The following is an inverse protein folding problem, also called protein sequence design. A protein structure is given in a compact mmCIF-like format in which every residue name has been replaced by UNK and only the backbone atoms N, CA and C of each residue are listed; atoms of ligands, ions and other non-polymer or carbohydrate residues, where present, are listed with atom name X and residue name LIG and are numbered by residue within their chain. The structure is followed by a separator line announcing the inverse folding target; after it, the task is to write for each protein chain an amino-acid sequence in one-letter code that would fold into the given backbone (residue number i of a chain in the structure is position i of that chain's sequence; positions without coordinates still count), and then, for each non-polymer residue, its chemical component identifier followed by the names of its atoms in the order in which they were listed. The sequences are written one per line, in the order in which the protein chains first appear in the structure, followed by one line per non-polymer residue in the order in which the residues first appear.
data_IF_693756953106
#
_entry.id   IF_693756953106
#
_cell.length_a   1.000
_cell.length_b   1.000
_cell.length_c   1.000
_cell.angle_alpha   90.00
_cell.angle_beta   90.00
_cell.angle_gamma   90.00
#
_symmetry.space_group_name_H-M   'P 1'
#
loop_
_entity.id
_entity.type
_entity.pdbx_description
1 polymer ?
#
# COMPACT_ATOMS: atom_id res chain seq x y z
N UNK A 1 4.85 33.34 -44.45
CA UNK A 1 4.09 32.60 -44.01
C UNK A 1 4.85 31.32 -43.18
N UNK A 2 5.71 31.41 -43.27
CA UNK A 2 6.87 30.00 -42.69
C UNK A 2 7.11 30.43 -40.97
N UNK A 3 7.32 31.21 -40.44
CA UNK A 3 7.12 31.57 -38.89
C UNK A 3 6.48 30.72 -38.26
N UNK A 4 4.79 30.43 -38.56
CA UNK A 4 3.87 30.56 -38.25
C UNK A 4 4.03 28.39 -38.18
N UNK A 5 4.22 28.00 -39.04
CA UNK A 5 4.71 26.82 -39.85
C UNK A 5 5.54 26.33 -38.86
N UNK A 6 6.73 27.06 -38.93
CA UNK A 6 7.82 26.37 -37.74
C UNK A 6 7.56 26.15 -36.33
N UNK A 7 6.61 27.36 -35.77
CA UNK A 7 6.03 27.17 -34.18
C UNK A 7 5.09 26.09 -34.10
N UNK A 8 4.05 26.02 -35.46
CA UNK A 8 3.04 24.71 -34.95
C UNK A 8 4.21 23.88 -35.23
N UNK A 9 5.13 23.27 -36.02
CA UNK A 9 6.15 21.69 -35.93
C UNK A 9 6.28 21.82 -34.01
N UNK A 10 7.09 22.71 -33.88
CA UNK A 10 8.01 22.73 -32.75
C UNK A 10 6.62 22.15 -31.73
N UNK A 11 5.39 22.48 -31.32
CA UNK A 11 4.58 23.01 -30.33
C UNK A 11 3.95 21.10 -30.81
N UNK A 12 3.74 20.54 -31.82
CA UNK A 12 3.80 19.37 -32.07
C UNK A 12 4.40 18.63 -31.56
N UNK A 13 5.83 18.87 -31.92
CA UNK A 13 6.99 17.90 -31.65
C UNK A 13 7.09 17.81 -30.11
N UNK A 14 6.84 19.00 -29.32
CA UNK A 14 6.57 18.87 -27.39
C UNK A 14 5.27 18.43 -27.33
N UNK A 15 4.59 18.36 -27.77
CA UNK A 15 2.81 17.67 -27.51
C UNK A 15 3.24 16.04 -27.60
N UNK A 16 4.34 15.52 -28.46
CA UNK A 16 4.48 13.93 -29.22
C UNK A 16 5.50 13.34 -28.51
N UNK A 17 6.66 14.09 -27.94
CA UNK A 17 7.47 14.06 -26.62
C UNK A 17 7.22 14.20 -25.39
N UNK A 18 6.05 15.11 -24.99
CA UNK A 18 5.20 14.76 -23.80
C UNK A 18 4.45 13.64 -23.30
N UNK A 19 4.09 13.26 -24.13
CA UNK A 19 2.53 11.92 -24.04
C UNK A 19 3.40 10.94 -24.30
N UNK A 20 4.79 10.99 -25.41
CA UNK A 20 5.56 9.70 -24.92
C UNK A 20 6.29 9.66 -23.66
N UNK A 21 6.82 10.40 -23.33
CA UNK A 21 7.61 10.20 -21.70
C UNK A 21 6.36 10.16 -20.53
N UNK A 22 5.16 10.73 -21.25
CA UNK A 22 4.25 10.37 -20.07
C UNK A 22 3.67 8.72 -19.72
N UNK A 23 3.41 8.09 -21.54
CA UNK A 23 3.19 6.91 -21.65
C UNK A 23 4.93 5.77 -21.02
N UNK A 24 5.72 6.28 -20.80
CA UNK A 24 6.77 5.81 -21.20
C UNK A 24 6.42 5.28 -19.35
N UNK A 25 6.83 6.50 -18.55
CA UNK A 25 6.91 6.73 -16.94
C UNK A 25 5.60 6.22 -16.73
N UNK A 26 4.43 5.87 -17.17
CA UNK A 26 2.97 4.78 -16.85
C UNK A 26 3.58 3.45 -16.79
N UNK A 27 4.22 3.26 -18.16
CA UNK A 27 4.48 1.61 -18.31
C UNK A 27 5.69 0.84 -17.49
N UNK A 28 6.83 1.95 -17.85
CA UNK A 28 7.99 1.71 -16.65
C UNK A 28 7.16 1.65 -15.24
N UNK A 29 6.47 2.28 -14.60
CA UNK A 29 5.87 2.57 -13.33
C UNK A 29 5.26 1.18 -13.22
N UNK A 30 4.47 0.44 -14.29
CA UNK A 30 3.69 -0.81 -13.97
C UNK A 30 4.47 -2.03 -14.06
N UNK A 31 5.47 -1.97 -14.82
CA UNK A 31 6.37 -2.82 -14.88
C UNK A 31 7.16 -3.01 -13.39
N UNK A 32 7.74 -1.81 -12.95
CA UNK A 32 8.95 -1.67 -11.41
C UNK A 32 7.40 -1.94 -10.28
N UNK A 33 6.22 -1.89 -10.80
CA UNK A 33 5.19 -2.02 -9.49
C UNK A 33 4.98 -3.73 -9.67
N UNK A 34 4.85 -4.51 -11.22
CA UNK A 34 4.69 -5.69 -10.66
C UNK A 34 5.72 -6.51 -11.18
N UNK A 35 6.96 -6.24 -11.18
CA UNK A 35 8.45 -6.74 -10.69
C UNK A 35 8.59 -6.90 -8.88
N UNK A 36 8.12 -5.44 -8.41
CA UNK A 36 8.26 -5.86 -7.32
C UNK A 36 7.28 -6.66 -6.28
N UNK A 37 5.95 -6.93 -6.96
CA UNK A 37 5.18 -7.63 -6.19
C UNK A 37 5.56 -9.28 -6.64
N UNK A 38 6.60 -9.47 -7.79
CA UNK A 38 6.13 -10.76 -8.21
C UNK A 38 7.50 -11.73 -7.77
N UNK A 39 8.67 -10.51 -7.48
CA UNK A 39 9.92 -10.58 -6.54
C UNK A 39 9.41 -10.95 -5.07
N UNK A 40 8.72 -9.80 -4.47
CA UNK A 40 8.28 -10.38 -2.92
C UNK A 40 7.39 -11.78 -2.78
N UNK A 41 6.35 -11.95 -3.43
CA UNK A 41 5.67 -13.33 -3.56
C UNK A 41 6.58 -14.75 -3.56
N UNK A 42 7.78 -14.78 -4.60
CA UNK A 42 8.77 -15.65 -4.51
C UNK A 42 10.12 -16.15 -3.66
N UNK A 43 10.39 -14.58 -2.74
CA UNK A 43 10.98 -14.34 -1.85
C UNK A 43 9.97 -14.37 -0.67
N UNK A 44 9.18 -14.39 -0.19
CA UNK A 44 8.54 -15.01 0.86
C UNK A 44 8.07 -16.43 0.78
N UNK A 45 7.74 -17.09 -0.47
CA UNK A 45 7.87 -18.21 -0.42
C UNK A 45 8.90 -19.63 -0.04
N UNK A 46 10.24 -19.01 -0.96
CA UNK A 46 11.19 -19.65 -0.93
C UNK A 46 11.74 -19.70 0.96
N UNK A 47 11.56 -18.21 1.31
CA UNK A 47 12.05 -18.25 2.79
C UNK A 47 10.79 -19.25 4.06
N UNK A 48 9.65 -18.89 3.37
CA UNK A 48 8.94 -20.05 4.37
C UNK A 48 9.25 -21.64 4.14
N UNK A 49 9.75 -22.49 2.62
CA UNK A 49 10.26 -23.72 2.91
C UNK A 49 11.73 -23.39 3.70
N UNK A 50 12.20 -22.80 3.45
CA UNK A 50 13.33 -22.97 4.39
C UNK A 50 13.70 -22.81 5.78
N UNK A 51 12.84 -21.79 6.51
CA UNK A 51 12.23 -21.78 7.32
C UNK A 51 11.27 -22.46 8.42
N UNK A 52 10.73 -23.81 7.50
CA UNK A 52 9.90 -24.73 7.57
C UNK A 52 11.23 -26.26 7.72
N UNK A 53 11.89 -26.12 7.15
CA UNK A 53 12.81 -27.24 6.69
C UNK A 53 14.19 -27.10 8.21
N UNK A 54 14.74 -25.85 7.69
CA UNK A 54 15.25 -25.43 8.91
C UNK A 54 14.74 -26.02 10.31
N UNK A 55 13.56 -25.22 10.90
CA UNK A 55 13.06 -25.52 12.02
C UNK A 55 13.04 -27.03 12.12
N UNK A 56 12.71 -28.17 10.99
CA UNK A 56 12.25 -29.59 11.12
C UNK A 56 13.16 -29.94 11.44
N UNK A 57 14.58 -29.88 10.70
CA UNK A 57 16.05 -30.52 10.78
C UNK A 57 16.60 -29.82 12.21
N UNK A 58 16.69 -28.96 12.83
CA UNK A 58 17.22 -28.28 13.85
C UNK A 58 18.27 -27.48 13.48
N UNK A 59 18.50 -27.09 12.05
CA UNK A 59 19.48 -26.70 11.09
C UNK A 59 19.39 -25.20 11.62
N UNK A 60 20.92 -24.74 12.27
CA UNK A 60 21.01 -23.28 12.22
C UNK A 60 20.46 -23.08 13.89
N UNK A 61 20.24 -21.54 14.06
CA UNK A 61 19.31 -21.37 15.24
C UNK A 61 18.21 -21.06 15.31
N UNK A 62 17.38 -21.64 16.23
CA UNK A 62 16.15 -22.77 16.79
C UNK A 62 15.31 -21.01 16.65
N UNK A 63 16.28 -20.02 17.15
CA UNK A 63 15.02 -18.24 17.62
C UNK A 63 15.10 -17.57 16.03
N UNK A 64 16.51 -17.65 16.08
CA UNK A 64 16.66 -17.12 13.95
C UNK A 64 15.08 -17.54 13.24
N UNK A 65 14.90 -18.73 13.23
CA UNK A 65 14.00 -19.70 12.51
C UNK A 65 12.71 -19.34 13.10
N UNK A 66 12.72 -19.13 14.07
CA UNK A 66 11.07 -18.59 14.63
C UNK A 66 10.91 -17.33 14.03
N UNK A 67 11.82 -16.43 14.46
CA UNK A 67 11.43 -15.43 13.87
C UNK A 67 11.08 -15.13 12.48
N UNK A 68 12.08 -15.51 11.55
CA UNK A 68 11.53 -15.41 10.30
C UNK A 68 10.22 -16.08 9.73
N UNK A 69 9.84 -17.17 10.32
CA UNK A 69 8.45 -17.80 10.41
C UNK A 69 7.60 -16.95 11.13
N UNK A 70 7.31 -16.52 12.07
CA UNK A 70 6.64 -15.48 12.29
C UNK A 70 6.93 -14.07 11.60
N UNK A 71 7.39 -13.26 10.85
CA UNK A 71 7.51 -12.57 10.00
C UNK A 71 7.22 -12.95 8.61
N UNK A 72 7.48 -13.93 8.33
CA UNK A 72 6.42 -14.52 7.22
C UNK A 72 5.04 -14.60 7.37
N UNK A 73 4.65 -15.26 8.56
CA UNK A 73 3.24 -15.23 8.95
C UNK A 73 2.70 -14.35 9.22
N UNK A 74 2.80 -12.88 9.72
CA UNK A 74 2.81 -11.49 9.33
C UNK A 74 2.21 -11.39 8.09
N UNK A 75 3.47 -11.09 7.27
CA UNK A 75 3.63 -10.55 5.89
C UNK A 75 2.34 -11.01 5.28
N UNK A 76 1.72 -12.83 5.39
CA UNK A 76 0.81 -13.54 4.93
C UNK A 76 -0.45 -13.20 5.26
N UNK A 77 -0.95 -12.86 6.99
CA UNK A 77 -1.70 -12.45 7.20
C UNK A 77 -2.01 -10.72 6.90
N UNK A 78 -1.06 -10.31 6.64
CA UNK A 78 -1.58 -8.88 6.48
C UNK A 78 -1.65 -9.05 5.00
N UNK A 79 -1.55 -9.71 3.86
CA UNK A 79 -2.23 -10.31 2.36
C UNK A 79 -3.21 -10.23 2.71
N UNK A 80 -3.51 -11.47 3.50
CA UNK A 80 -4.98 -11.85 3.45
C UNK A 80 -5.98 -10.65 3.97
N UNK A 81 -5.73 -10.05 5.10
CA UNK A 81 -6.47 -9.03 5.83
C UNK A 81 -6.60 -7.58 4.32
N UNK A 82 -5.59 -7.62 3.40
CA UNK A 82 -5.69 -6.71 2.75
C UNK A 82 -6.55 -6.86 1.49
N UNK A 83 -6.53 -8.39 1.15
CA UNK A 83 -7.90 -9.43 0.31
C UNK A 83 -9.08 -8.89 0.91
N UNK A 84 -9.37 -8.97 2.23
CA UNK A 84 -10.65 -8.78 2.87
C UNK A 84 -11.10 -7.72 2.37
N UNK A 85 -10.08 -6.64 2.83
CA UNK A 85 -10.94 -5.53 3.81
C UNK A 85 -10.82 -4.35 2.05
N UNK A 86 -9.98 -5.10 1.28
CA UNK A 86 -9.67 -3.77 -0.13
C UNK A 86 -10.38 -4.55 -1.43
N UNK A 87 -10.40 -5.93 -1.50
CA UNK A 87 -10.56 -6.57 -2.89
C UNK A 87 -11.92 -7.38 -2.66
N UNK A 88 -12.32 -7.45 -1.61
CA UNK A 88 -13.67 -8.47 -1.42
C UNK A 88 -15.18 -7.39 -1.12
N UNK A 89 -15.60 -7.38 -2.73
CA UNK A 89 -16.77 -6.32 -3.05
C UNK A 89 -17.73 -6.36 -1.95
N UNK A 90 -18.56 -8.15 -2.20
CA UNK A 90 -20.19 -8.20 -1.72
C UNK A 90 -20.14 -8.03 0.07
N UNK A 91 -19.37 -7.84 0.52
CA UNK A 91 -19.33 -7.43 2.31
C UNK A 91 -19.14 -6.14 2.76
N UNK A 92 -18.76 -5.41 1.66
CA UNK A 92 -17.90 -3.81 2.26
C UNK A 92 -18.44 -3.13 1.45
N UNK A 93 -19.29 -3.20 0.44
CA UNK A 93 -19.30 -2.28 -0.50
C UNK A 93 -19.93 -0.87 -0.18
N UNK A 94 -20.93 -1.03 1.18
CA UNK A 94 -21.21 0.21 2.02
C UNK A 94 -20.04 0.96 2.74
N UNK A 95 -19.01 0.89 3.20
CA UNK A 95 -18.09 1.32 3.78
C UNK A 95 -17.55 2.13 3.60
N UNK A 96 -17.22 3.18 3.95
CA UNK A 96 -16.24 4.57 3.49
C UNK A 96 -15.20 3.47 3.27
N UNK A 97 -13.94 4.47 2.30
CA UNK A 97 -12.49 3.80 2.46
C UNK A 97 -11.76 3.97 3.73
N UNK A 98 -11.70 5.24 4.45
CA UNK A 98 -11.55 5.59 5.79
C UNK A 98 -11.80 4.34 6.52
N UNK A 99 -12.97 3.09 6.99
CA UNK A 99 -13.80 2.64 7.65
C UNK A 99 -12.72 1.60 7.34
N UNK A 100 -12.78 0.89 5.99
CA UNK A 100 -12.47 0.15 6.19
C UNK A 100 -10.64 -0.31 6.14
N UNK A 101 -10.08 0.76 6.05
CA UNK A 101 -8.69 0.74 6.34
C UNK A 101 -8.79 1.02 7.84
N UNK A 102 -9.34 1.77 8.87
CA UNK A 102 -9.50 1.38 10.08
C UNK A 102 -9.59 -0.14 10.91
N UNK A 103 -10.66 -0.36 10.12
CA UNK A 103 -10.81 -1.87 10.60
C UNK A 103 -9.34 -2.82 9.71
N UNK A 104 -8.87 -2.69 8.62
CA UNK A 104 -7.37 -3.63 8.36
C UNK A 104 -6.32 -3.25 9.81
N UNK A 105 -6.09 -2.01 9.87
CA UNK A 105 -5.44 -1.75 11.23
C UNK A 105 -5.57 -2.34 12.45
N UNK A 106 -6.89 -2.29 12.89
CA UNK A 106 -7.13 -3.03 13.67
C UNK A 106 -7.18 -4.34 14.18
N UNK A 107 -7.33 -4.94 12.95
CA UNK A 107 -6.91 -6.55 12.75
C UNK A 107 -5.09 -6.20 12.74
N UNK A 108 -4.64 -5.71 12.15
CA UNK A 108 -3.25 -6.13 11.84
C UNK A 108 -2.37 -5.47 12.87
N UNK A 109 -2.68 -4.69 13.72
CA UNK A 109 -1.87 -4.45 14.96
C UNK A 109 -1.84 -5.86 16.05
N UNK A 110 -2.97 -6.10 16.54
CA UNK A 110 -3.22 -7.23 17.61
C UNK A 110 -2.39 -8.58 16.77
N UNK A 111 -2.39 -9.13 15.70
CA UNK A 111 -1.32 -10.05 14.76
C UNK A 111 0.07 -9.87 14.89
N UNK A 112 0.27 -8.69 14.74
CA UNK A 112 2.08 -7.63 14.61
C UNK A 112 2.44 -8.17 16.32
N UNK A 113 1.32 -7.86 17.16
CA UNK A 113 1.75 -8.24 18.87
C UNK A 113 1.73 -9.51 19.19
N UNK A 114 0.89 -10.20 18.17
CA UNK A 114 0.57 -11.57 18.39
C UNK A 114 2.30 -12.69 17.88
N UNK A 115 2.37 -11.76 16.75
CA UNK A 115 3.76 -12.33 16.09
C UNK A 115 5.00 -12.41 16.81
N UNK A 116 5.45 -10.78 17.06
CA UNK A 116 6.23 -10.14 17.99
C UNK A 116 6.30 -10.84 19.10
N UNK A 117 5.65 -11.28 19.46
CA UNK A 117 5.43 -11.91 20.93
C UNK A 117 5.83 -13.64 21.31
N UNK A 118 5.40 -13.99 20.23
CA UNK A 118 5.73 -15.89 19.48
C UNK A 118 7.17 -15.70 19.46
N UNK A 119 7.73 -14.52 18.00
CA UNK A 119 8.83 -14.30 17.48
C UNK A 119 10.08 -13.76 18.13
N UNK A 120 9.50 -13.26 19.71
CA UNK A 120 10.82 -12.19 20.26
C UNK A 120 11.38 -11.63 19.46
N UNK A 121 10.59 -10.47 19.00
CA UNK A 121 10.76 -9.72 18.26
C UNK A 121 11.36 -8.17 18.81
N UNK A 122 10.41 -8.17 20.01
CA UNK A 122 10.80 -6.98 20.96
C UNK A 122 11.28 -7.23 22.09
N UNK A 123 12.64 -6.54 22.98
CA UNK A 123 12.73 -7.57 24.34
C UNK A 123 11.82 -7.49 25.33
N UNK A 124 12.01 -8.00 26.07
CA UNK A 124 11.18 -7.83 27.44
C UNK A 124 11.14 -6.64 28.11
N UNK A 125 11.17 -5.70 27.64
CA UNK A 125 11.00 -4.30 28.48
C UNK A 125 10.32 -2.99 28.18
N UNK A 126 9.14 -2.74 28.85
CA UNK A 126 8.18 -1.99 28.55
C UNK A 126 8.55 -0.69 27.81
N UNK A 127 9.50 -0.21 27.77
CA UNK A 127 10.17 1.01 26.75
C UNK A 127 10.21 0.25 25.82
N UNK A 128 10.51 -0.70 24.68
CA UNK A 128 10.98 -1.53 23.81
C UNK A 128 9.13 -1.59 23.17
N UNK A 129 8.51 -2.00 23.80
CA UNK A 129 6.72 -1.85 23.52
C UNK A 129 5.71 -0.78 23.40
N UNK A 130 6.31 0.54 24.07
CA UNK A 130 6.05 1.37 24.15
C UNK A 130 6.41 1.90 22.73
N UNK A 131 7.66 1.77 22.35
CA UNK A 131 8.45 2.41 21.31
C UNK A 131 7.93 1.81 19.91
N UNK A 132 7.50 0.43 19.88
CA UNK A 132 6.58 0.18 19.04
C UNK A 132 5.36 0.09 18.90
N UNK A 133 4.86 0.31 19.97
CA UNK A 133 2.78 0.84 19.64
C UNK A 133 3.21 2.55 18.87
N UNK A 134 4.34 3.02 19.67
CA UNK A 134 4.27 4.27 19.10
C UNK A 134 4.70 4.62 18.15
N UNK A 135 5.69 3.93 17.19
CA UNK A 135 5.77 3.96 15.99
C UNK A 135 4.37 3.24 15.04
N UNK A 136 3.32 2.63 15.28
CA UNK A 136 2.34 2.05 14.67
C UNK A 136 1.60 3.18 14.75
N UNK A 137 1.34 4.08 15.51
CA UNK A 137 -0.07 4.33 16.08
C UNK A 137 0.66 5.81 15.10
N UNK A 138 2.59 6.68 15.41
CA UNK A 138 2.45 7.44 14.43
C UNK A 138 1.93 7.19 12.87
N UNK A 139 2.56 6.13 12.09
CA UNK A 139 2.57 5.57 10.94
C UNK A 139 0.85 5.57 10.59
N UNK A 140 0.26 5.25 11.68
CA UNK A 140 -1.83 5.35 11.08
C UNK A 140 -2.08 6.45 11.19
N UNK A 141 -1.53 7.10 12.14
CA UNK A 141 -1.78 8.32 12.22
C UNK A 141 -1.67 9.57 10.67
N UNK A 142 -0.21 9.44 10.12
CA UNK A 142 0.27 10.09 9.00
C UNK A 142 -0.66 9.29 7.83
N UNK A 143 -0.80 8.10 7.56
CA UNK A 143 -1.32 7.46 6.64
C UNK A 143 -2.82 7.94 6.99
N UNK A 144 -3.50 7.98 7.79
CA UNK A 144 -5.13 8.37 7.96
C UNK A 144 -5.31 9.75 7.59
N UNK A 145 -4.18 11.09 7.75
CA UNK A 145 -4.02 12.18 7.69
C UNK A 145 -3.93 12.60 6.09
N UNK A 146 -2.88 11.80 5.33
CA UNK A 146 -2.92 11.59 3.79
C UNK A 146 -3.99 11.41 3.43
N UNK A 147 -5.05 10.26 3.58
CA UNK A 147 -6.36 10.14 2.78
C UNK A 147 -7.17 10.85 3.15
N UNK A 148 -7.29 11.59 4.87
CA UNK A 148 -8.51 12.27 4.58
C UNK A 148 -8.27 14.00 3.80
N UNK A 149 -7.05 13.88 3.56
CA UNK A 149 -6.68 15.34 2.80
C UNK A 149 -6.88 14.75 1.08
N UNK A 150 -6.78 13.89 0.50
CA UNK A 150 -7.24 13.39 -0.28
C UNK A 150 -8.83 13.43 -0.81
N UNK A 151 -9.25 12.24 0.66
CA UNK A 151 -10.49 12.72 0.54
C UNK A 151 -11.76 13.87 0.76
N UNK A 152 -11.41 15.01 1.21
CA UNK A 152 -11.61 16.47 1.06
C UNK A 152 -11.14 17.12 -0.17
N UNK A 153 -10.19 16.86 -0.99
CA UNK A 153 -9.84 17.50 -2.25
C UNK A 153 -10.88 16.83 -3.31
N UNK A 154 -11.27 15.61 -3.24
CA UNK A 154 -12.22 14.43 -4.22
C UNK A 154 -13.61 15.23 -3.97
N UNK A 155 -14.25 15.25 -2.81
CA UNK A 155 -15.01 16.20 -2.33
C UNK A 155 -15.65 17.50 -2.79
N UNK A 156 -14.39 18.31 -2.96
CA UNK A 156 -14.31 19.68 -3.55
C UNK A 156 -14.60 19.42 -5.08
N UNK A 157 -13.57 18.94 -5.60
CA UNK A 157 -13.81 18.59 -7.43
C UNK A 157 -15.05 18.16 -7.72
N UNK A 158 -16.00 17.13 -6.70
CA UNK A 158 -17.35 16.63 -6.92
C UNK A 158 -18.10 18.01 -6.79
N UNK A 159 -18.03 18.85 -5.56
CA UNK A 159 -19.18 19.81 -5.72
C UNK A 159 -19.42 20.75 -6.48
N UNK A 160 -17.84 20.98 -6.83
CA UNK A 160 -17.89 22.09 -8.06
C UNK A 160 -18.24 21.89 -9.30
N UNK A 161 -18.29 20.65 -9.75
CA UNK A 161 -18.69 19.72 -10.97
C UNK A 161 -20.07 20.23 -11.07
N UNK A 162 -20.63 19.79 -9.87
CA UNK A 162 -22.47 19.11 -9.66
C UNK A 162 -22.68 20.90 -9.46
N UNK A 163 -21.82 22.32 -9.08
CA UNK A 163 -22.52 23.54 -9.72
C UNK A 163 -22.58 23.95 -10.54
N UNK A 164 -21.13 23.53 -11.27
CA UNK A 164 -21.34 23.77 -12.66
C UNK A 164 -22.46 23.32 -13.81
N UNK A 165 -22.21 21.81 -13.43
CA UNK A 165 -23.95 20.78 -14.12
C UNK A 165 -25.31 21.50 -13.73
N UNK A 166 -25.32 22.33 -12.52
CA UNK A 166 -26.61 23.06 -11.99
C UNK A 166 -26.72 24.49 -12.62
N UNK A 167 -25.38 25.30 -13.11
CA UNK A 167 -25.26 26.48 -13.22
C UNK A 167 -25.88 26.46 -15.05
N UNK A 168 -25.50 25.32 -16.24
CA UNK A 168 -25.36 25.23 -17.27
C UNK A 168 -26.84 24.61 -17.81
N UNK A 169 -27.68 24.01 -16.82
CA UNK A 169 -28.98 24.15 -16.74
C UNK A 169 -29.73 25.15 -16.66
N UNK A 170 -29.73 25.62 -16.02
CA UNK A 170 -30.14 27.16 -15.29
C UNK A 170 -30.23 28.53 -16.40
N UNK A 171 -29.18 28.08 -17.00
CA UNK A 171 -29.07 29.09 -18.20
C UNK A 171 -29.73 28.89 -19.37
#
# INVERSE_FOLDING_TARGET
MERNESQNWQGIERKTQQEFDEGLNKTVGQIMCKGISGGAICFTGISLVYGVIALATNYGDRQNNIILLTLIAAGVLSGIYQQIWFNYQPLITKLSYLHRFLGFNVCLFPTLVAMALIGGWVPNMTQAWMSFTALYLVILLVTTLIFNAMFKKEEQKYKAAFEKYQASRRA
#
